data_IF_454374444802
#
_entry.id   IF_454374444802
#
_cell.length_a   1.000
_cell.length_b   1.000
_cell.length_c   1.000
_cell.angle_alpha   90.00
_cell.angle_beta   90.00
_cell.angle_gamma   90.00
#
_symmetry.space_group_name_H-M   'P 1'
#
loop_
_entity.id
_entity.type
_entity.pdbx_description
1 polymer ?
#
# COMPACT_ATOMS: atom_id res chain seq x y z
N UNK A 1 5.39 4.12 0.81
CA UNK A 1 5.74 3.65 -0.81
C UNK A 1 6.05 2.02 -1.09
N UNK A 2 3.98 1.59 -1.46
CA UNK A 2 4.06 -0.12 -1.01
C UNK A 2 3.47 -0.27 -2.29
N UNK A 3 2.99 0.42 -3.10
CA UNK A 3 2.44 0.71 -4.28
C UNK A 3 3.82 0.23 -5.24
N UNK A 4 4.85 1.11 -4.75
CA UNK A 4 6.27 0.69 -5.94
C UNK A 4 6.88 -0.59 -5.71
N UNK A 5 6.82 -1.13 -4.50
CA UNK A 5 6.70 -2.83 -4.12
C UNK A 5 6.28 -3.54 -5.42
N UNK A 6 4.97 -3.91 -5.25
CA UNK A 6 3.85 -4.29 -6.16
C UNK A 6 4.36 -4.16 -7.52
N UNK A 7 4.61 -2.51 -8.19
CA UNK A 7 4.85 -1.88 -9.10
C UNK A 7 5.85 -2.71 -9.88
N UNK A 8 6.89 -3.22 -8.92
CA UNK A 8 8.15 -3.85 -9.37
C UNK A 8 8.26 -5.60 -9.24
N UNK A 9 8.30 -5.85 -8.38
CA UNK A 9 8.26 -7.15 -7.80
C UNK A 9 7.16 -8.03 -8.03
N UNK A 10 5.90 -7.55 -8.75
CA UNK A 10 4.82 -8.40 -8.69
C UNK A 10 3.99 -9.03 -7.87
N UNK A 11 3.39 -9.84 -7.79
CA UNK A 11 2.33 -10.11 -7.01
C UNK A 11 2.51 -10.69 -5.56
N UNK A 12 3.58 -12.24 -6.31
CA UNK A 12 3.99 -12.76 -4.84
C UNK A 12 4.95 -12.10 -4.24
N UNK A 13 5.73 -11.60 -5.13
CA UNK A 13 7.04 -11.54 -4.07
C UNK A 13 6.70 -10.11 -3.39
N UNK A 14 5.49 -9.26 -3.80
CA UNK A 14 5.17 -7.53 -3.01
C UNK A 14 4.66 -8.20 -1.83
N UNK A 15 3.55 -9.21 -2.17
CA UNK A 15 2.58 -9.95 -1.08
C UNK A 15 4.14 -10.35 0.06
N UNK A 16 4.44 -11.13 -0.20
CA UNK A 16 5.88 -12.01 1.11
C UNK A 16 6.39 -10.57 1.61
N UNK A 17 6.41 -9.99 0.80
CA UNK A 17 7.46 -8.64 0.99
C UNK A 17 6.97 -7.94 2.37
N UNK A 18 5.61 -7.64 1.81
CA UNK A 18 4.87 -6.98 2.99
C UNK A 18 4.49 -8.03 4.15
N UNK A 19 3.69 -9.26 4.21
CA UNK A 19 3.62 -10.40 5.47
C UNK A 19 5.72 -10.85 6.14
N UNK A 20 6.46 -9.89 5.81
CA UNK A 20 7.63 -10.73 6.25
C UNK A 20 7.49 -8.88 7.27
N UNK A 21 7.47 -7.82 6.43
CA UNK A 21 7.18 -6.70 7.20
C UNK A 21 6.10 -7.04 8.24
N UNK A 22 4.89 -7.22 8.28
CA UNK A 22 4.16 -8.03 9.46
C UNK A 22 4.73 -8.56 10.41
N UNK A 23 5.51 -9.58 10.45
CA UNK A 23 5.73 -10.27 10.94
C UNK A 23 7.00 -9.91 11.86
N UNK A 24 7.94 -9.16 10.84
CA UNK A 24 8.67 -8.35 11.85
C UNK A 24 8.47 -7.70 12.87
N UNK A 25 7.31 -6.94 12.81
CA UNK A 25 6.72 -5.74 13.37
C UNK A 25 5.89 -6.41 14.85
N UNK A 26 5.58 -7.61 14.44
CA UNK A 26 4.55 -8.38 15.41
C UNK A 26 5.41 -9.35 15.81
N UNK A 27 6.89 -9.57 15.85
CA UNK A 27 7.85 -9.97 16.58
C UNK A 27 8.97 -9.01 17.22
N UNK A 28 8.36 -7.95 17.65
CA UNK A 28 8.41 -6.75 18.66
C UNK A 28 9.52 -5.73 17.62
N UNK A 29 9.99 -5.76 16.94
CA UNK A 29 10.99 -4.89 16.00
C UNK A 29 10.05 -3.67 15.83
N UNK A 30 10.76 -2.29 15.58
CA UNK A 30 10.30 -1.40 15.55
C UNK A 30 9.71 -0.32 14.21
N UNK A 31 9.26 -1.59 13.08
CA UNK A 31 9.19 -1.27 11.89
C UNK A 31 8.06 -0.57 11.34
N UNK A 32 6.89 -0.26 12.33
CA UNK A 32 5.76 0.79 12.21
C UNK A 32 6.03 1.90 12.39
N UNK A 33 5.40 3.01 11.99
CA UNK A 33 5.10 4.32 12.21
C UNK A 33 5.39 4.57 13.48
N UNK A 34 6.06 5.67 13.89
CA UNK A 34 6.52 6.20 14.73
C UNK A 34 7.52 5.13 16.03
N UNK A 35 7.89 4.19 15.55
CA UNK A 35 8.48 3.11 16.11
C UNK A 35 7.55 1.95 16.57
N UNK A 36 6.66 1.94 16.24
CA UNK A 36 5.72 1.11 16.85
C UNK A 36 6.10 -0.08 16.30
N UNK A 37 5.53 -1.51 17.45
CA UNK A 37 6.05 -2.42 17.51
C UNK A 37 5.10 -3.35 18.32
N UNK A 38 4.91 -4.63 17.89
CA UNK A 38 4.84 -5.96 18.53
C UNK A 38 3.29 -5.86 18.47
N UNK A 39 2.31 -7.43 18.84
CA UNK A 39 1.02 -7.47 18.53
C UNK A 39 0.30 -6.97 19.29
N UNK A 40 0.16 -6.04 20.43
CA UNK A 40 -0.53 -5.18 20.81
C UNK A 40 -0.73 -3.63 19.72
N UNK A 41 0.66 -3.40 19.32
CA UNK A 41 0.44 -2.64 18.01
C UNK A 41 -0.32 -2.82 16.72
N UNK A 42 0.01 -3.98 16.13
CA UNK A 42 -1.39 -4.44 15.52
C UNK A 42 -2.96 -4.99 15.53
N UNK A 43 -3.34 -4.87 16.84
CA UNK A 43 -4.64 -4.92 17.33
C UNK A 43 -5.22 -3.95 17.82
N UNK A 44 -4.15 -2.84 17.67
CA UNK A 44 -4.89 -1.49 17.61
C UNK A 44 -5.40 -0.52 16.58
N UNK A 45 -5.80 0.93 16.36
CA UNK A 45 -6.39 1.63 15.41
C UNK A 45 -6.20 1.39 14.25
N UNK A 46 -4.68 1.09 14.37
CA UNK A 46 -4.30 0.95 12.74
C UNK A 46 -4.35 -0.44 12.13
N UNK A 47 -4.68 -1.40 13.05
CA UNK A 47 -4.48 -3.09 12.43
C UNK A 47 -4.88 -3.51 10.95
N UNK A 48 -5.81 -2.71 11.07
CA UNK A 48 -6.67 -3.13 9.84
C UNK A 48 -6.23 -2.42 8.71
N UNK A 49 -5.63 -1.42 8.82
CA UNK A 49 -4.60 -0.72 7.54
C UNK A 49 -3.20 -1.52 7.69
N UNK A 50 -2.53 -1.91 8.37
CA UNK A 50 -1.18 -2.86 7.91
C UNK A 50 -1.45 -3.81 7.52
N UNK A 51 -2.78 -4.82 8.15
CA UNK A 51 -3.58 -6.01 6.86
C UNK A 51 -3.63 -5.88 5.59
N UNK A 52 -4.13 -5.04 5.36
CA UNK A 52 -4.58 -4.12 4.20
C UNK A 52 -3.44 -3.48 3.24
N UNK A 53 -2.21 -3.43 4.01
CA UNK A 53 -1.08 -3.06 3.10
C UNK A 53 -0.33 -4.36 2.47
N UNK A 54 -0.69 -5.52 2.98
CA UNK A 54 -0.01 -6.67 2.34
C UNK A 54 -1.38 -6.85 1.25
N UNK A 55 -2.48 -7.23 1.22
CA UNK A 55 -3.00 -6.89 0.32
C UNK A 55 -3.33 -5.98 -1.03
N UNK A 56 -2.99 -4.83 -0.45
CA UNK A 56 -2.74 -3.47 -1.39
C UNK A 56 -1.42 -3.94 -2.41
N UNK A 57 -0.55 -4.25 -1.82
CA UNK A 57 1.01 -4.51 -2.37
C UNK A 57 0.36 -5.81 -3.40
N UNK A 58 0.27 -6.80 -2.88
CA UNK A 58 -0.06 -8.08 -3.56
C UNK A 58 -1.39 -7.59 -4.91
N UNK A 59 -2.16 -6.91 -4.64
CA UNK A 59 -3.07 -6.29 -5.80
C UNK A 59 -1.95 -5.48 -7.24
N UNK A 60 -1.38 -4.61 -6.51
CA UNK A 60 -1.15 -3.79 -7.19
C UNK A 60 0.03 -4.55 -7.92
N UNK A 61 1.03 -5.90 -7.71
CA UNK A 61 1.68 -6.57 -8.22
C UNK A 61 0.47 -7.67 -9.40
N UNK A 62 -0.61 -7.65 -9.18
CA UNK A 62 -1.54 -8.73 -9.61
C UNK A 62 -2.01 -7.67 -10.94
N UNK A 63 -2.06 -6.21 -10.27
CA UNK A 63 -2.66 -5.68 -11.61
C UNK A 63 -1.78 -5.25 -12.70
N UNK A 64 -0.39 -5.53 -12.54
CA UNK A 64 0.99 -5.21 -13.11
C UNK A 64 1.02 -6.60 -14.17
N UNK A 65 0.94 -7.63 -13.59
CA UNK A 65 0.81 -8.89 -14.06
C UNK A 65 -0.55 -9.04 -15.13
N UNK A 66 -1.33 -8.53 -15.00
CA UNK A 66 -2.46 -8.61 -15.40
C UNK A 66 -2.88 -7.09 -16.95
N UNK A 67 -1.45 -6.53 -17.39
CA UNK A 67 -0.89 -5.55 -17.94
C UNK A 67 -1.45 -4.59 -17.94
N UNK A 68 -1.66 -4.18 -16.77
CA UNK A 68 -0.96 -2.72 -16.33
C UNK A 68 0.66 -2.17 -16.45
N UNK A 69 1.46 -2.98 -16.78
CA UNK A 69 2.68 -2.64 -16.97
C UNK A 69 3.33 -1.73 -17.49
N UNK A 70 2.81 -0.49 -18.15
CA UNK A 70 3.33 -0.48 -18.96
C UNK A 70 2.95 1.12 -19.42
N UNK A 71 3.36 2.31 -19.60
CA UNK A 71 3.13 3.58 -19.73
C UNK A 71 2.78 4.10 -18.29
N UNK A 72 2.35 5.61 -17.75
CA UNK A 72 2.24 6.22 -16.76
C UNK A 72 0.59 6.23 -16.60
N UNK A 73 -0.14 5.89 -16.89
CA UNK A 73 -1.71 6.04 -16.44
C UNK A 73 -2.00 4.44 -16.30
N UNK A 74 -1.75 3.71 -16.81
CA UNK A 74 -1.45 2.10 -16.38
C UNK A 74 -1.12 1.95 -14.79
N UNK A 75 0.19 2.01 -14.73
CA UNK A 75 1.01 2.46 -13.67
C UNK A 75 0.40 3.29 -12.60
N UNK A 76 -0.15 4.22 -12.91
CA UNK A 76 -0.93 5.28 -11.83
C UNK A 76 -2.12 4.30 -11.46
N UNK A 77 -2.85 3.66 -12.53
CA UNK A 77 -4.06 2.95 -12.29
C UNK A 77 -3.86 1.58 -11.19
N UNK A 78 -3.16 0.95 -11.39
CA UNK A 78 -2.32 -0.26 -10.87
C UNK A 78 -1.96 0.08 -9.53
N UNK A 79 -1.21 1.50 -9.00
CA UNK A 79 -0.84 2.00 -7.91
C UNK A 79 -2.23 2.21 -7.26
N UNK A 80 -2.98 3.38 -7.35
CA UNK A 80 -3.89 4.28 -7.12
C UNK A 80 -5.18 2.91 -6.93
N UNK A 81 -5.66 2.49 -7.47
CA UNK A 81 -6.84 1.32 -7.02
C UNK A 81 -6.51 0.33 -5.93
N UNK A 82 -5.61 -0.01 -5.83
CA UNK A 82 -5.24 -1.03 -4.53
C UNK A 82 -4.98 0.22 -3.44
N UNK A 83 -4.50 1.45 -3.66
CA UNK A 83 -3.90 2.40 -2.68
C UNK A 83 -5.43 2.73 -1.99
N UNK A 84 -6.61 2.67 -2.89
CA UNK A 84 -8.30 3.22 -2.49
C UNK A 84 -8.54 2.01 -1.63
N UNK A 85 -8.54 0.70 -2.22
CA UNK A 85 -8.94 -0.11 -1.68
C UNK A 85 -8.71 -0.74 -0.24
N UNK A 86 -7.10 -0.06 -0.35
CA UNK A 86 -6.86 -0.26 1.22
C UNK A 86 -7.69 0.17 2.93
N UNK A 87 -8.54 1.47 2.39
CA UNK A 87 -9.43 1.96 3.11
C UNK A 87 -10.27 1.37 3.71
N UNK A 88 -11.08 0.46 3.08
CA UNK A 88 -12.06 -0.71 3.03
C UNK A 88 -11.53 -1.15 4.39
N UNK A 89 -10.46 -2.02 4.18
CA UNK A 89 -10.26 -3.11 5.73
C UNK A 89 -10.00 -2.71 6.73
N UNK A 90 -9.10 -0.87 6.65
CA UNK A 90 -8.58 -0.69 7.54
C UNK A 90 -9.63 0.46 8.46
N UNK A 91 -10.59 1.35 7.66
CA UNK A 91 -11.77 1.83 7.98
C UNK A 91 -12.84 0.50 8.87
N UNK A 92 -13.04 0.02 8.57
CA UNK A 92 -14.01 -1.45 8.90
C UNK A 92 -13.08 -1.75 10.60
N UNK A 93 -11.93 -2.22 10.36
CA UNK A 93 -11.39 -2.46 11.64
C UNK A 93 -11.48 -1.54 12.66
N UNK A 94 -11.09 -0.42 12.01
CA UNK A 94 -11.13 1.01 13.18
C UNK A 94 -12.36 1.26 13.56
N UNK A 95 -13.33 1.25 12.85
CA UNK A 95 -14.60 1.48 13.18
C UNK A 95 -15.11 0.26 14.08
N UNK A 96 -14.17 -1.06 13.40
CA UNK A 96 -14.95 -1.86 15.15
C UNK A 96 -14.04 -1.90 16.13
N UNK A 97 -13.70 -1.51 16.17
CA UNK A 97 -12.07 -1.47 17.76
C UNK A 97 -12.06 -0.63 18.48
N UNK A 98 -12.93 0.92 17.93
CA UNK A 98 -12.57 2.31 18.61
C UNK A 98 -14.60 2.59 18.61
N UNK A 99 -14.58 3.37 19.59
CA UNK A 99 -16.37 3.71 19.88
C UNK A 99 -16.70 4.64 19.10
N UNK A 100 -16.01 5.03 17.53
CA UNK A 100 -16.35 5.75 16.72
C UNK A 100 -17.64 5.43 15.65
N UNK A 101 -18.18 6.40 15.66
CA UNK A 101 -19.35 6.16 14.52
C UNK A 101 -18.78 5.84 13.00
N UNK A 102 -19.18 5.53 12.08
CA UNK A 102 -19.33 4.20 10.90
C UNK A 102 -18.16 6.20 10.21
N UNK A 103 -19.04 6.85 10.44
CA UNK A 103 -18.70 8.71 9.40
C UNK A 103 -17.92 8.88 10.20
N UNK A 104 -16.99 9.42 11.51
CA UNK A 104 -16.04 9.90 12.41
C UNK A 104 -15.23 9.04 11.80
N UNK A 105 -15.12 7.53 11.65
CA UNK A 105 -13.93 6.58 11.08
C UNK A 105 -13.39 6.43 9.64
N UNK A 106 -14.57 7.20 9.04
CA UNK A 106 -14.04 7.23 7.53
C UNK A 106 -13.55 8.95 7.44
N UNK A 107 -14.12 9.80 7.75
CA UNK A 107 -13.13 11.23 7.88
C UNK A 107 -12.25 11.23 8.89
N UNK A 108 -12.02 10.33 9.47
CA UNK A 108 -10.36 10.21 10.20
C UNK A 108 -9.54 9.29 9.81
N UNK A 109 -10.27 7.99 9.69
CA UNK A 109 -9.32 7.22 8.66
C UNK A 109 -8.97 6.72 7.38
N UNK A 110 -9.67 8.05 6.45
CA UNK A 110 -9.92 7.85 4.62
C UNK A 110 -9.67 9.08 4.46
N UNK A 111 -9.83 9.94 4.58
CA UNK A 111 -10.42 11.10 4.14
C UNK A 111 -8.75 11.98 3.68
N UNK A 112 -8.63 11.98 5.40
CA UNK A 112 -7.05 13.10 5.07
C UNK A 112 -5.81 12.57 4.52
N UNK A 113 -6.47 10.91 4.30
CA UNK A 113 -5.13 10.23 3.10
C UNK A 113 -5.19 10.12 1.53
N UNK A 114 -6.50 10.59 1.50
CA UNK A 114 -6.52 10.55 -0.43
C UNK A 114 -5.55 11.11 -1.20
N UNK A 115 -5.37 12.62 -1.02
CA UNK A 115 -4.27 13.49 -1.42
C UNK A 115 -3.16 12.63 -1.26
N UNK A 116 -2.44 12.20 -0.15
CA UNK A 116 -1.22 11.29 -0.34
C UNK A 116 -1.00 10.34 -0.96
N UNK A 117 -2.07 9.28 -1.03
CA UNK A 117 -2.56 8.38 -2.17
C UNK A 117 -2.37 8.56 -3.58
N UNK A 118 -3.23 9.87 -3.96
CA UNK A 118 -3.02 10.33 -4.92
C UNK A 118 -1.23 10.34 -5.63
N UNK A 119 -1.14 11.57 -4.87
CA UNK A 119 0.80 11.93 -5.24
C UNK A 119 1.50 10.96 -5.14
N UNK A 120 1.48 9.16 -3.94
CA UNK A 120 2.12 8.91 -3.86
C UNK A 120 2.19 8.01 -4.91
N UNK A 121 1.22 7.29 -5.68
CA UNK A 121 0.57 6.64 -6.82
C UNK A 121 1.27 7.22 -8.13
N UNK A 122 1.41 8.43 -8.22
CA UNK A 122 1.94 9.51 -9.25
C UNK A 122 3.03 9.05 -9.09
N UNK A 123 3.87 9.49 -7.83
CA UNK A 123 5.58 9.52 -7.86
C UNK A 123 6.27 7.99 -8.18
N UNK A 124 4.79 6.93 -7.60
CA UNK A 124 5.81 5.63 -8.04
C UNK A 124 5.40 4.82 -9.56
N UNK A 125 4.41 5.60 -10.27
CA UNK A 125 4.40 5.70 -11.74
C UNK A 125 5.68 6.51 -12.44
N UNK A 126 5.59 7.88 -12.10
CA UNK A 126 6.73 8.26 -12.97
C UNK A 126 8.00 7.38 -12.57
N UNK A 127 8.08 7.43 -11.22
CA UNK A 127 9.11 6.44 -11.07
C UNK A 127 9.79 5.52 -11.96
N UNK A 128 8.37 3.83 -11.83
CA UNK A 128 8.93 2.76 -12.68
C UNK A 128 8.55 3.40 -14.23
N UNK A 129 8.16 4.09 -14.81
CA UNK A 129 7.83 4.57 -16.79
C UNK A 129 9.66 5.19 -16.83
N UNK A 130 10.26 6.37 -15.71
CA UNK A 130 11.38 6.69 -16.02
C UNK A 130 12.84 5.90 -15.95
N UNK A 131 12.45 4.52 -14.95
CA UNK A 131 13.46 3.79 -14.75
C UNK A 131 13.75 3.35 -16.22
N UNK A 132 12.42 2.52 -16.73
CA UNK A 132 12.57 2.11 -18.07
C UNK A 132 12.65 2.56 -19.40
N UNK A 133 12.57 3.94 -19.20
CA UNK A 133 12.92 4.88 -20.51
C UNK A 133 14.63 5.30 -20.47
N UNK A 134 15.36 5.17 -19.15
CA UNK A 134 16.67 5.37 -18.60
C UNK A 134 17.46 3.95 -19.73
N UNK A 135 16.70 3.49 -18.80
CA UNK A 135 17.55 1.77 -19.29
C UNK A 135 17.35 1.70 -20.64
N UNK A 136 16.18 1.75 -21.34
CA UNK A 136 16.00 1.51 -22.89
C UNK A 136 16.87 2.68 -23.52
N UNK A 137 17.17 3.68 -23.37
CA UNK A 137 18.11 4.43 -24.00
C UNK A 137 19.53 3.96 -23.44
N UNK A 138 19.81 3.26 -22.62
CA UNK A 138 21.48 2.51 -22.19
C UNK A 138 22.00 1.60 -23.08
N UNK A 139 20.94 0.86 -24.00
CA UNK A 139 21.05 -0.16 -25.04
C UNK A 139 20.84 -0.09 -26.00
N UNK A 140 20.17 1.41 -26.47
CA UNK A 140 20.79 1.87 -28.13
C UNK A 140 21.62 2.39 -28.37
#
# INVERSE_FOLDING_TARGET
>A
MISLIGLTYGARLAGVTLLAYLAQGAAGLPVFAGGGAGILYLAGPTGGFLLGFAAMAFLTGWLVERGLSRGFGRLFLAAFIPALLLFVPGVLWLWMITPLDLNAAIMGGAVPFQLGGIVKSAVAALIVTGAWATWRARKG
#
